data_IF_278923994976
#
_entry.id   IF_278923994976
#
_cell.length_a   1.000
_cell.length_b   1.000
_cell.length_c   1.000
_cell.angle_alpha   90.00
_cell.angle_beta   90.00
_cell.angle_gamma   90.00
#
_symmetry.space_group_name_H-M   'P 1'
#
loop_
_entity.id
_entity.type
_entity.pdbx_description
1 polymer ?
#
# COMPACT_ATOMS: atom_id res chain seq x y z
N UNK A 1 6.47 -24.15 -21.46
CA UNK A 1 8.23 -23.69 -20.63
C UNK A 1 7.99 -21.81 -20.37
N UNK A 2 7.26 -21.19 -21.37
CA UNK A 2 7.26 -19.80 -20.96
C UNK A 2 5.82 -19.48 -19.85
N UNK A 3 5.09 -20.18 -19.78
CA UNK A 3 3.97 -20.01 -18.67
C UNK A 3 4.41 -20.26 -17.75
N UNK A 4 4.92 -21.58 -16.79
CA UNK A 4 5.25 -21.77 -15.96
C UNK A 4 6.37 -20.71 -15.49
N UNK A 5 7.73 -20.44 -16.67
CA UNK A 5 8.57 -19.37 -16.08
C UNK A 5 7.94 -17.92 -15.58
N UNK A 6 7.13 -17.81 -16.52
CA UNK A 6 6.51 -16.02 -16.28
C UNK A 6 5.37 -16.27 -14.71
N UNK A 7 4.61 -17.24 -14.39
CA UNK A 7 4.73 -17.72 -12.80
C UNK A 7 5.61 -18.04 -11.88
N UNK A 8 6.80 -18.24 -12.14
CA UNK A 8 7.94 -17.89 -10.94
C UNK A 8 8.17 -16.73 -11.15
N UNK A 9 8.59 -15.66 -12.01
CA UNK A 9 8.85 -14.51 -12.38
C UNK A 9 7.58 -13.68 -11.36
N UNK A 10 6.78 -13.80 -11.69
CA UNK A 10 5.50 -13.14 -10.31
C UNK A 10 5.82 -13.38 -9.38
N UNK A 11 5.84 -14.77 -9.10
CA UNK A 11 5.84 -15.28 -7.33
C UNK A 11 6.82 -14.56 -7.22
N UNK A 12 8.36 -14.51 -7.80
CA UNK A 12 9.60 -13.46 -7.15
C UNK A 12 9.07 -12.02 -7.32
N UNK A 13 8.61 -11.68 -7.98
CA UNK A 13 7.70 -10.38 -7.99
C UNK A 13 6.97 -9.70 -6.58
N UNK A 14 5.98 -10.52 -6.45
CA UNK A 14 5.10 -10.85 -5.25
C UNK A 14 5.87 -10.77 -3.88
N UNK A 15 7.17 -11.50 -4.05
CA UNK A 15 7.70 -11.98 -2.92
C UNK A 15 8.81 -10.57 -2.77
N UNK A 16 9.29 -10.02 -3.65
CA UNK A 16 9.38 -8.62 -3.46
C UNK A 16 9.15 -7.54 -2.82
N UNK A 17 7.79 -7.83 -3.30
CA UNK A 17 6.80 -6.74 -2.69
C UNK A 17 6.43 -7.00 -1.39
N UNK A 18 6.20 -8.45 -0.75
CA UNK A 18 6.58 -8.60 0.51
C UNK A 18 7.43 -7.99 1.38
N UNK A 19 8.62 -8.36 0.96
CA UNK A 19 10.05 -7.51 1.77
C UNK A 19 10.01 -6.42 1.56
N UNK A 20 9.05 -5.35 0.91
CA UNK A 20 9.33 -4.14 0.93
C UNK A 20 8.13 -3.68 2.12
N UNK A 21 6.78 -4.45 2.02
CA UNK A 21 6.53 -4.28 3.03
C UNK A 21 6.59 -4.05 3.95
N UNK A 22 7.43 -5.30 4.81
CA UNK A 22 8.34 -5.73 5.62
C UNK A 22 9.19 -5.28 6.12
N UNK A 23 9.80 -4.25 5.28
CA UNK A 23 11.29 -2.34 5.60
C UNK A 23 12.48 -3.70 5.42
N UNK A 24 12.30 -4.96 4.72
CA UNK A 24 13.36 -6.01 4.80
C UNK A 24 14.39 -5.69 3.18
N UNK A 25 15.35 -4.50 3.94
CA UNK A 25 15.60 -3.51 2.48
C UNK A 25 16.53 -4.56 1.97
N UNK A 26 18.02 -5.63 2.61
CA UNK A 26 18.87 -6.60 1.88
C UNK A 26 18.41 -7.30 1.20
N UNK A 27 17.28 -8.23 1.66
CA UNK A 27 16.33 -9.11 0.88
C UNK A 27 15.40 -8.53 0.05
N UNK A 28 15.18 -7.13 -0.18
CA UNK A 28 14.54 -6.65 -1.12
C UNK A 28 15.78 -6.28 -2.43
N UNK A 29 16.47 -5.80 -2.06
CA UNK A 29 18.07 -5.52 -2.68
C UNK A 29 18.14 -7.12 -3.40
N UNK A 30 18.57 -8.13 -3.16
CA UNK A 30 18.82 -9.59 -3.84
C UNK A 30 18.09 -9.48 -4.64
N UNK A 31 16.39 -9.61 -4.04
CA UNK A 31 15.01 -9.89 -5.27
C UNK A 31 15.32 -9.22 -6.15
N UNK A 32 15.70 -7.48 -6.16
CA UNK A 32 15.40 -6.46 -7.03
C UNK A 32 16.34 -7.31 -8.47
N UNK A 33 17.96 -7.07 -7.71
CA UNK A 33 18.86 -7.37 -8.88
C UNK A 33 18.48 -8.53 -9.58
N UNK A 34 18.46 -10.07 -9.24
CA UNK A 34 17.63 -11.04 -9.42
C UNK A 34 16.45 -10.55 -10.83
N UNK A 35 15.47 -9.88 -10.23
CA UNK A 35 13.83 -9.59 -11.39
C UNK A 35 14.75 -8.69 -11.87
N UNK A 36 15.87 -7.60 -12.10
CA UNK A 36 16.20 -6.35 -13.19
C UNK A 36 16.74 -7.47 -14.65
N UNK A 37 17.62 -8.93 -14.17
CA UNK A 37 18.38 -9.41 -14.95
C UNK A 37 16.96 -9.97 -15.66
N UNK A 38 16.45 -10.46 -14.83
CA UNK A 38 15.04 -11.54 -15.87
C UNK A 38 14.07 -10.78 -16.41
N UNK A 39 14.24 -9.46 -16.60
CA UNK A 39 13.30 -8.51 -17.43
C UNK A 39 13.76 -7.71 -17.91
N UNK A 40 15.07 -7.73 -18.24
CA UNK A 40 16.11 -7.11 -19.19
C UNK A 40 16.19 -7.92 -20.23
N UNK A 41 16.25 -9.44 -20.18
CA UNK A 41 16.82 -10.20 -21.51
C UNK A 41 15.42 -10.67 -21.97
N UNK A 42 14.21 -11.28 -21.44
CA UNK A 42 13.48 -12.33 -21.48
C UNK A 42 11.62 -12.15 -21.15
N UNK A 43 11.34 -11.18 -20.85
CA UNK A 43 9.90 -10.88 -20.59
C UNK A 43 9.03 -10.31 -22.05
N UNK A 44 8.12 -10.74 -22.32
CA UNK A 44 6.74 -10.45 -23.71
C UNK A 44 5.72 -10.08 -22.86
N UNK A 45 5.24 -9.73 -21.35
CA UNK A 45 4.79 -9.68 -21.26
C UNK A 45 4.04 -8.41 -20.39
N UNK A 46 3.35 -7.76 -20.97
CA UNK A 46 3.16 -6.14 -20.37
C UNK A 46 2.62 -6.15 -19.37
N UNK A 47 1.78 -6.81 -18.74
CA UNK A 47 1.11 -7.03 -17.62
C UNK A 47 1.75 -7.29 -16.38
N UNK A 48 2.79 -8.39 -16.82
CA UNK A 48 3.94 -8.53 -15.88
C UNK A 48 4.94 -7.32 -15.55
N UNK A 49 5.93 -6.96 -16.83
CA UNK A 49 6.39 -5.86 -16.70
C UNK A 49 5.92 -4.62 -16.24
N UNK A 50 4.54 -4.08 -16.15
CA UNK A 50 3.71 -3.27 -15.21
C UNK A 50 3.44 -3.12 -13.90
N UNK A 51 3.14 -4.83 -13.50
CA UNK A 51 3.23 -5.27 -12.04
C UNK A 51 4.74 -4.93 -11.79
N UNK A 52 5.82 -5.61 -12.05
CA UNK A 52 7.25 -4.88 -11.29
C UNK A 52 7.45 -4.09 -11.79
N UNK A 53 7.20 -2.88 -12.38
CA UNK A 53 7.67 -1.34 -12.52
C UNK A 53 6.82 -0.85 -11.09
N UNK A 54 5.46 -1.48 -10.60
CA UNK A 54 4.80 -0.55 -9.56
C UNK A 54 5.33 -0.92 -8.34
N UNK A 55 5.99 -2.39 -8.29
CA UNK A 55 6.66 -2.79 -7.09
C UNK A 55 8.20 -2.08 -7.24
N UNK A 56 8.56 -1.98 -8.23
CA UNK A 56 9.93 -1.17 -8.44
C UNK A 56 9.76 0.23 -7.95
N UNK A 57 8.44 0.59 -7.88
CA UNK A 57 8.12 2.62 -7.69
C UNK A 57 8.04 2.08 -6.24
N UNK A 58 7.40 1.22 -5.73
CA UNK A 58 7.35 1.30 -4.35
C UNK A 58 8.29 0.33 -3.15
N UNK A 59 9.56 0.42 -4.36
CA UNK A 59 11.15 -0.22 -3.78
C UNK A 59 11.35 1.54 -3.60
N UNK A 60 11.70 2.31 -4.44
CA UNK A 60 12.20 3.43 -4.24
C UNK A 60 11.64 4.19 -3.53
N UNK A 61 9.92 4.42 -3.19
CA UNK A 61 9.40 4.98 -1.83
C UNK A 61 10.46 4.44 -0.52
N UNK A 62 10.63 3.01 -0.27
CA UNK A 62 11.07 2.26 0.78
C UNK A 62 12.54 2.74 0.85
N UNK A 63 13.06 3.12 0.17
CA UNK A 63 15.07 3.63 -0.15
C UNK A 63 14.80 5.24 0.33
N UNK A 64 13.51 5.85 0.14
CA UNK A 64 13.34 7.47 -0.02
C UNK A 64 14.28 8.22 -1.42
N UNK A 65 14.26 6.83 -2.31
CA UNK A 65 14.98 7.52 -3.46
C UNK A 65 13.91 7.63 -4.78
N UNK A 66 13.15 8.75 -4.25
CA UNK A 66 12.18 9.14 -5.27
C UNK A 66 12.64 9.83 -6.19
N UNK A 67 11.94 9.29 -7.62
CA UNK A 67 12.17 10.25 -8.68
C UNK A 67 10.30 10.40 -9.23
N UNK A 68 10.22 11.34 -9.83
CA UNK A 68 8.70 11.71 -10.03
C UNK A 68 7.70 10.31 -10.90
N UNK A 69 7.24 10.11 -10.84
CA UNK A 69 5.92 8.95 -11.60
C UNK A 69 5.61 9.03 -12.55
N UNK A 70 6.13 9.68 -13.37
CA UNK A 70 6.18 10.28 -14.67
C UNK A 70 6.90 8.77 -15.75
N UNK A 71 7.44 8.01 -14.78
CA UNK A 71 7.87 6.61 -15.35
C UNK A 71 6.29 5.77 -15.07
N UNK A 72 5.77 5.59 -14.57
CA UNK A 72 4.32 4.88 -14.32
C UNK A 72 3.19 5.19 -15.48
N UNK A 73 3.01 6.58 -16.23
CA UNK A 73 2.49 6.61 -17.42
C UNK A 73 2.91 5.32 -18.71
N UNK A 74 3.43 5.27 -18.71
CA UNK A 74 3.84 3.94 -19.51
C UNK A 74 2.86 2.43 -19.41
N UNK A 75 2.27 2.21 -18.13
CA UNK A 75 1.18 1.61 -17.59
C UNK A 75 -0.08 1.58 -18.45
N UNK A 76 -0.57 2.90 -18.58
CA UNK A 76 -1.62 2.83 -19.22
C UNK A 76 -2.66 2.62 -19.97
N UNK A 77 -1.68 1.22 -21.04
CA UNK A 77 -2.90 0.26 -21.29
C UNK A 77 -3.30 -0.62 -20.77
N UNK A 78 -1.84 -1.14 -19.72
CA UNK A 78 -2.35 -2.08 -18.59
C UNK A 78 -3.06 -2.15 -18.04
N UNK A 79 -3.46 -0.75 -17.14
CA UNK A 79 -4.13 -0.51 -16.24
C UNK A 79 -5.62 -0.67 -16.87
N UNK A 80 -6.08 -0.07 -17.81
CA UNK A 80 -7.18 0.30 -18.18
C UNK A 80 -7.86 -1.62 -18.16
N UNK A 81 -7.71 -2.53 -17.87
CA UNK A 81 -8.01 -4.27 -18.19
C UNK A 81 -7.43 -5.04 -17.01
N UNK A 82 -7.11 -4.37 -15.80
CA UNK A 82 -6.81 -4.90 -15.14
C UNK A 82 -6.48 -4.63 -13.82
N UNK A 83 -7.66 -5.06 -12.96
CA UNK A 83 -8.40 -4.28 -11.70
C UNK A 83 -6.73 -4.23 -10.89
N UNK A 84 -6.17 -5.14 -10.57
CA UNK A 84 -4.71 -5.37 -9.32
C UNK A 84 -3.97 -4.63 -9.60
N UNK A 85 -3.21 -4.56 -11.24
CA UNK A 85 -2.59 -3.20 -11.64
C UNK A 85 -3.41 -1.85 -11.14
N UNK A 86 -4.58 -1.63 -11.80
CA UNK A 86 -5.46 -0.49 -11.24
C UNK A 86 -5.28 -0.13 -9.58
N UNK A 87 -5.44 -1.22 -9.01
CA UNK A 87 -5.53 -1.25 -6.93
C UNK A 87 -3.94 -0.54 -6.72
N UNK A 88 -2.84 -1.39 -7.43
CA UNK A 88 -1.81 -1.21 -6.74
C UNK A 88 -1.07 0.23 -7.70
N UNK A 89 -1.59 0.48 -8.64
CA UNK A 89 -1.31 2.04 -9.05
C UNK A 89 -1.52 3.16 -8.38
N UNK A 90 -3.42 2.85 -8.28
CA UNK A 90 -4.33 4.25 -7.14
C UNK A 90 -2.87 4.09 -6.25
N UNK A 91 -2.85 2.98 -5.28
CA UNK A 91 -2.63 2.78 -4.48
C UNK A 91 -1.11 3.15 -4.02
N UNK A 92 0.01 2.99 -4.95
CA UNK A 92 1.34 3.54 -4.27
C UNK A 92 1.30 5.06 -5.05
N UNK A 93 0.67 5.63 -5.81
CA UNK A 93 0.32 7.30 -6.24
C UNK A 93 -0.31 7.50 -4.87
N UNK A 94 -0.90 7.23 -4.48
CA UNK A 94 -1.81 8.56 -3.24
C UNK A 94 -0.98 7.76 -2.14
N UNK A 95 0.06 6.51 -1.78
CA UNK A 95 1.53 6.76 -0.60
C UNK A 95 2.69 7.99 -1.37
N UNK A 96 2.31 7.83 -2.44
CA UNK A 96 3.70 8.93 -3.28
C UNK A 96 3.23 10.54 -2.83
N UNK A 97 2.06 11.11 -2.69
CA UNK A 97 1.48 12.13 -2.68
C UNK A 97 1.46 12.74 -1.46
N UNK A 98 0.64 11.39 -0.33
CA UNK A 98 1.14 11.42 0.63
C UNK A 98 2.14 11.40 1.63
N UNK A 99 3.61 10.74 1.22
CA UNK A 99 4.99 11.33 1.23
C UNK A 99 5.31 12.55 0.92
N UNK A 100 4.72 13.02 0.10
CA UNK A 100 4.95 14.49 -0.28
C UNK A 100 3.92 15.44 0.00
N UNK A 101 3.26 15.00 1.43
CA UNK A 101 2.45 15.61 2.08
C UNK A 101 1.47 15.79 1.33
N UNK A 102 0.90 15.68 0.02
CA UNK A 102 -0.22 16.09 -0.78
C UNK A 102 -1.73 15.70 -0.59
N UNK A 103 -2.06 15.56 0.65
CA UNK A 103 -2.77 14.79 1.29
C UNK A 103 -3.93 14.88 0.73
N UNK A 104 -4.77 15.93 -0.07
CA UNK A 104 -6.10 15.95 -0.82
C UNK A 104 -5.78 14.65 -1.90
N UNK A 105 -5.11 14.89 -2.49
CA UNK A 105 -4.51 14.15 -3.83
C UNK A 105 -4.41 12.47 -3.70
N UNK A 106 -3.81 12.89 -2.34
CA UNK A 106 -3.98 11.21 -1.93
C UNK A 106 -5.02 10.37 -1.44
N UNK A 107 -6.11 11.53 -0.62
CA UNK A 107 -7.28 10.71 -0.41
C UNK A 107 -7.94 10.60 -1.70
N UNK A 108 -8.02 11.51 -3.11
CA UNK A 108 -8.52 11.22 -4.35
C UNK A 108 -7.85 10.26 -4.83
N UNK A 109 -6.73 9.55 -4.75
CA UNK A 109 -5.91 8.52 -5.31
C UNK A 109 -6.70 7.24 -4.64
N UNK A 110 -6.62 7.48 -3.73
CA UNK A 110 -7.03 5.79 -2.40
C UNK A 110 -8.43 5.65 -2.44
N UNK A 111 -9.42 6.79 -2.77
CA UNK A 111 -10.67 6.62 -3.29
C UNK A 111 -10.77 5.81 -4.84
N UNK A 112 -9.95 5.84 -5.62
CA UNK A 112 -10.22 5.28 -7.00
C UNK A 112 -9.34 3.78 -6.52
N UNK A 113 -8.02 3.89 -5.81
CA UNK A 113 -7.85 2.43 -5.31
C UNK A 113 -9.01 1.62 -4.73
N UNK A 114 -9.87 2.18 -4.17
CA UNK A 114 -11.02 1.36 -2.93
C UNK A 114 -11.98 0.55 -4.05
N UNK A 115 -12.12 1.37 -5.20
CA UNK A 115 -13.07 0.56 -6.28
C UNK A 115 -12.47 -0.66 -6.49
N UNK A 116 -11.39 -0.79 -6.82
CA UNK A 116 -10.91 -2.42 -7.02
C UNK A 116 -10.44 -3.11 -5.77
N UNK A 117 -10.73 -2.78 -4.85
CA UNK A 117 -10.19 -3.22 -3.19
C UNK A 117 -10.96 -4.79 -3.45
N UNK A 118 -11.95 -4.68 -3.78
CA UNK A 118 -12.99 -5.98 -3.50
C UNK A 118 -12.52 -7.05 -4.02
N UNK A 119 -11.65 -6.76 -5.27
CA UNK A 119 -10.65 -7.95 -5.98
C UNK A 119 -9.23 -8.25 -5.37
N UNK A 120 -9.20 -7.62 -4.48
CA UNK A 120 -7.56 -7.48 -3.44
C UNK A 120 -8.36 -9.61 -2.62
N UNK A 121 -7.08 -10.41 -2.53
CA UNK A 121 -7.74 -11.15 -2.04
C UNK A 121 -6.52 -11.47 -0.27
N UNK A 122 -5.89 -10.75 -0.29
CA UNK A 122 -4.93 -10.19 0.74
C UNK A 122 -5.87 -9.46 1.61
N UNK A 123 -6.05 -10.11 2.79
CA UNK A 123 -6.51 -9.16 3.92
C UNK A 123 -5.57 -8.24 4.67
N UNK A 124 -4.18 -8.74 4.99
CA UNK A 124 -3.45 -7.99 5.71
C UNK A 124 -3.07 -6.33 4.45
N UNK A 125 -3.08 -6.41 3.18
CA UNK A 125 -3.44 -5.15 1.91
C UNK A 125 -4.59 -4.89 2.01
N UNK A 126 -6.11 -5.02 2.45
CA UNK A 126 -7.35 -4.62 3.10
C UNK A 126 -6.38 -3.90 4.45
N UNK A 127 -6.04 -4.68 5.22
CA UNK A 127 -5.51 -3.14 6.53
C UNK A 127 -4.87 -2.48 6.30
N UNK A 128 -3.85 -2.50 5.50
CA UNK A 128 -2.72 -1.56 4.62
C UNK A 128 -3.82 -0.58 4.19
N UNK A 129 -4.49 -0.89 3.04
CA UNK A 129 -4.89 -0.04 2.35
C UNK A 129 -5.61 1.45 3.82
N UNK A 130 -6.77 0.14 4.39
CA UNK A 130 -7.64 1.04 5.17
C UNK A 130 -6.60 2.39 6.15
N UNK A 131 -6.04 1.65 6.76
CA UNK A 131 -4.66 2.64 7.52
C UNK A 131 -4.40 3.61 6.51
N UNK A 132 -3.81 3.80 5.69
CA UNK A 132 -3.25 4.90 4.86
C UNK A 132 -4.38 5.56 4.39
N UNK A 133 -5.35 5.44 4.21
CA UNK A 133 -6.37 5.87 3.67
C UNK A 133 -7.06 6.78 4.52
N UNK A 134 -7.27 6.22 5.94
CA UNK A 134 -7.62 6.71 7.41
C UNK A 134 -6.57 7.77 7.71
N UNK A 135 -5.16 7.97 8.01
CA UNK A 135 -4.27 8.25 7.90
C UNK A 135 -4.39 9.98 7.50
N UNK A 136 -4.88 9.52 5.98
CA UNK A 136 -4.50 10.64 4.82
C UNK A 136 -6.01 11.92 5.45
N UNK A 137 -7.06 10.86 5.58
CA UNK A 137 -8.21 11.80 5.95
C UNK A 137 -8.13 12.03 7.23
N UNK A 138 -7.16 11.72 8.27
CA UNK A 138 -6.83 12.60 9.74
C UNK A 138 -6.60 13.92 9.03
N UNK A 139 -5.27 13.47 8.49
CA UNK A 139 -4.32 14.51 7.95
C UNK A 139 -5.02 15.62 7.35
N UNK A 140 -6.43 15.86 6.86
CA UNK A 140 -7.07 16.26 6.22
C UNK A 140 -8.11 17.28 7.43
N UNK A 141 -8.33 16.53 8.48
CA UNK A 141 -9.31 16.79 9.26
C UNK A 141 -10.50 16.67 9.12
N UNK A 142 -10.53 15.27 8.20
CA UNK A 142 -11.86 14.48 8.39
C UNK A 142 -11.85 13.17 8.82
N UNK A 143 -12.39 13.69 9.90
CA UNK A 143 -12.60 12.55 11.25
C UNK A 143 -13.74 11.66 10.75
N UNK A 144 -14.88 12.40 10.60
CA UNK A 144 -15.83 11.25 9.96
C UNK A 144 -15.37 10.21 9.68
N UNK A 145 -14.83 10.53 7.78
CA UNK A 145 -14.01 9.81 7.34
C UNK A 145 -13.18 8.59 7.82
N UNK A 146 -12.00 9.82 8.64
CA UNK A 146 -10.75 8.58 9.33
C UNK A 146 -11.27 7.60 10.30
N UNK A 147 -12.06 7.83 11.07
CA UNK A 147 -12.44 6.86 12.06
C UNK A 147 -12.95 5.41 11.75
N UNK A 148 -14.02 5.30 10.83
CA UNK A 148 -14.23 4.12 10.26
C UNK A 148 -13.22 3.48 9.61
N UNK A 149 -12.41 4.24 8.83
CA UNK A 149 -11.36 3.38 7.87
C UNK A 149 -10.26 2.95 9.02
N UNK A 150 -10.15 3.81 9.90
CA UNK A 150 -8.56 3.52 10.94
C UNK A 150 -9.46 2.00 11.53
N UNK A 151 -10.80 2.07 12.28
CA UNK A 151 -11.27 0.79 12.81
C UNK A 151 -11.45 -0.67 11.98
N UNK A 152 -11.83 0.21 10.55
CA UNK A 152 -11.67 -1.44 9.50
C UNK A 152 -10.60 -1.70 10.12
N UNK A 153 -9.28 -0.75 9.55
CA UNK A 153 -7.69 -1.36 9.41
C UNK A 153 -7.21 -2.00 10.55
N UNK A 154 -7.33 -1.37 11.90
CA UNK A 154 -7.32 -2.40 12.92
C UNK A 154 -7.71 -3.91 13.03
N UNK A 155 -8.83 -3.58 12.58
CA UNK A 155 -9.86 -5.43 13.06
C UNK A 155 -8.65 -5.76 11.65
N UNK A 156 -8.96 -5.68 10.88
CA UNK A 156 -7.79 -6.45 9.71
C UNK A 156 -6.52 -7.11 10.64
N UNK A 157 -5.59 -5.87 10.98
CA UNK A 157 -4.61 -5.77 11.80
C UNK A 157 -4.44 -7.43 13.04
N UNK A 158 -5.60 -7.27 13.76
CA UNK A 158 -6.06 -7.88 14.52
C UNK A 158 -6.21 -9.14 14.14
N UNK A 159 -6.43 -9.68 13.03
CA UNK A 159 -6.08 -11.18 12.68
C UNK A 159 -4.75 -11.74 12.60
N UNK A 160 -3.90 -11.15 12.70
CA UNK A 160 -2.38 -11.55 12.54
C UNK A 160 -1.71 -10.80 13.29
N UNK A 161 -1.14 -11.42 14.69
CA UNK A 161 -0.19 -11.44 15.91
C UNK A 161 1.29 -10.38 14.77
N UNK A 162 1.29 -10.85 13.82
CA UNK A 162 2.51 -10.32 13.08
C UNK A 162 2.75 -8.62 12.79
N UNK A 163 1.20 -8.34 12.62
CA UNK A 163 0.54 -6.90 12.90
C UNK A 163 0.46 -6.33 14.21
N UNK A 164 0.39 -6.60 15.00
CA UNK A 164 0.13 -5.98 16.69
C UNK A 164 0.41 -4.13 16.52
N UNK A 165 1.91 -4.32 16.14
CA UNK A 165 2.42 -2.66 15.90
C UNK A 165 1.56 -1.58 14.81
N UNK A 166 0.95 -2.11 13.48
CA UNK A 166 -0.20 -1.19 13.29
C UNK A 166 -1.24 -1.30 13.47
N UNK A 167 -1.96 -2.44 14.63
CA UNK A 167 -3.13 -2.23 14.94
C UNK A 167 -2.82 -1.31 16.09
N UNK A 168 -1.83 -1.34 17.41
CA UNK A 168 -1.43 0.05 17.86
C UNK A 168 -1.13 0.96 17.73
N UNK A 169 -0.64 1.37 16.15
CA UNK A 169 -0.53 2.41 15.51
C UNK A 169 -2.38 2.75 15.04
N UNK A 170 -2.95 2.09 14.53
CA UNK A 170 -4.63 2.58 14.51
C UNK A 170 -5.39 3.25 15.72
N UNK A 171 -5.42 2.07 16.88
CA UNK A 171 -5.54 2.17 17.78
C UNK A 171 -5.71 4.10 18.58
N UNK A 172 -4.05 4.30 18.14
CA UNK A 172 -3.75 5.56 19.17
C UNK A 172 -4.23 6.41 18.21
N UNK A 173 -4.60 6.34 16.70
CA UNK A 173 -5.05 7.56 15.76
C UNK A 173 -6.35 7.90 16.17
N UNK A 174 -7.13 6.68 16.41
CA UNK A 174 -8.48 6.71 16.90
C UNK A 174 -8.79 7.41 18.24
N UNK A 175 -7.79 7.25 19.27
CA UNK A 175 -7.53 7.93 20.40
C UNK A 175 -7.64 9.41 20.24
N UNK A 176 -6.33 9.61 19.34
CA UNK A 176 -5.86 11.36 18.59
C UNK A 176 -7.95 11.58 19.05
N UNK A 177 -7.90 11.24 17.60
CA UNK A 177 -9.01 11.56 16.70
C UNK A 177 -10.58 12.22 17.85
N UNK A 178 -10.56 11.22 19.00
CA UNK A 178 -11.61 11.21 19.80
C UNK A 178 -10.91 12.22 21.21
N UNK A 179 -9.91 12.47 21.52
CA UNK A 179 -9.59 13.15 22.42
C UNK A 179 -9.50 14.67 21.69
N UNK A 180 -9.72 15.23 20.31
CA UNK A 180 -9.42 16.20 19.47
C UNK A 180 -11.21 16.60 19.60
N UNK A 181 -12.00 15.67 19.57
CA UNK A 181 -13.47 15.68 19.78
C UNK A 181 -13.94 15.87 21.05
N UNK A 182 -13.06 15.74 21.78
CA UNK A 182 -13.36 16.52 23.33
C UNK A 182 -13.90 14.87 24.18
N UNK A 183 -14.15 13.77 23.26
CA UNK A 183 -14.32 12.43 23.95
C UNK A 183 -13.53 11.71 24.75
N UNK A 184 -12.79 12.50 25.66
CA UNK A 184 -11.84 11.83 26.14
C UNK A 184 -11.72 10.40 26.96
N UNK A 185 -13.24 9.90 27.47
CA UNK A 185 -13.19 9.46 28.48
C UNK A 185 -13.41 7.95 26.88
N UNK A 186 -13.75 8.46 25.65
CA UNK A 186 -13.42 6.77 24.96
C UNK A 186 -11.67 7.24 24.09
N UNK A 187 -11.30 8.01 23.85
CA UNK A 187 -10.39 8.38 23.89
C UNK A 187 -9.03 7.15 24.66
N UNK A 188 -8.88 7.70 25.92
CA UNK A 188 -8.70 7.02 26.88
C UNK A 188 -8.79 5.37 27.23
N UNK A 189 -10.01 4.85 26.37
CA UNK A 189 -9.98 3.39 26.35
C UNK A 189 -9.19 2.59 25.04
N UNK A 190 -8.83 3.52 24.09
CA UNK A 190 -7.99 3.55 23.04
C UNK A 190 -6.82 3.44 23.49
N UNK A 191 -6.43 4.12 24.37
CA UNK A 191 -4.58 4.35 24.55
C UNK A 191 -4.32 3.15 25.20
N UNK A 192 -5.66 2.80 26.53
CA UNK A 192 -5.52 1.78 27.05
C UNK A 192 -5.24 0.35 26.46
N UNK A 193 -5.22 0.66 25.06
CA UNK A 193 -5.20 -0.77 24.17
C UNK A 193 -3.42 -0.71 23.49
N UNK A 194 -2.74 0.73 23.86
CA UNK A 194 -1.87 0.72 23.10
C UNK A 194 -0.79 0.41 24.07
#
# INVERSE_FOLDING_TARGET
MNAVRNSEIGKKVAQLYRCIVKRQVQQAAILKEELDVCFKELLRDDKMVAYYNLVCFRYQMMLEQLQEPHQLEALVNCLQSDFLLNYYYYFFSGQYAFYKERFTEAVDLYEQAEKELAHIQDEMEHGEFYYRAGVCYYKIDRFDRAMPYLDKARRFFALDPMYVEKELQAEMILGNILSETGQYEKAEAHFLNC
#
